data_IF_035625090149
#
_entry.id   IF_035625090149
#
_cell.length_a   1.000
_cell.length_b   1.000
_cell.length_c   1.000
_cell.angle_alpha   90.00
_cell.angle_beta   90.00
_cell.angle_gamma   90.00
#
_symmetry.space_group_name_H-M   'P 1'
#
loop_
_entity.id
_entity.type
_entity.pdbx_description
1 polymer ?
#
# COMPACT_ATOMS: atom_id res chain seq x y z
N UNK A 1 -0.99 16.71 5.57
CA UNK A 1 -1.66 15.23 4.63
C UNK A 1 -0.99 14.50 5.14
N UNK A 2 0.35 13.95 4.42
CA UNK A 2 0.84 13.16 4.23
C UNK A 2 1.60 12.33 6.07
N UNK A 3 1.05 11.82 6.81
CA UNK A 3 1.52 11.45 7.70
C UNK A 3 2.31 9.77 7.67
N UNK A 4 2.31 9.47 5.94
CA UNK A 4 2.70 8.55 6.02
C UNK A 4 3.96 8.05 5.31
N UNK A 5 4.67 7.39 5.96
CA UNK A 5 6.22 7.28 6.74
C UNK A 5 6.53 5.80 5.72
N UNK A 6 7.42 5.63 5.69
CA UNK A 6 8.44 4.35 6.12
C UNK A 6 8.01 3.56 6.62
N UNK A 7 8.29 2.50 6.38
CA UNK A 7 7.66 1.45 7.35
C UNK A 7 6.38 0.98 8.20
N UNK A 8 5.49 2.00 7.76
CA UNK A 8 4.01 1.94 7.88
C UNK A 8 3.04 0.78 7.24
N UNK A 9 2.11 -0.01 8.12
CA UNK A 9 1.77 -0.87 7.37
C UNK A 9 0.46 -0.45 6.93
N UNK A 10 0.17 -0.95 5.25
CA UNK A 10 -0.89 -0.39 4.92
C UNK A 10 -1.86 -1.76 4.88
N UNK A 11 -3.46 -1.16 5.53
CA UNK A 11 -4.37 -2.05 5.94
C UNK A 11 -5.64 -1.52 4.86
N UNK A 12 -6.05 -2.54 4.59
CA UNK A 12 -7.27 -2.42 3.91
C UNK A 12 -8.45 -1.87 4.33
N UNK A 13 -9.73 -1.44 4.11
CA UNK A 13 -10.79 -0.45 4.58
C UNK A 13 -11.19 -1.62 6.19
N UNK A 14 -11.48 -3.28 5.29
CA UNK A 14 -11.43 -4.23 6.54
C UNK A 14 -10.33 -4.58 7.73
N UNK A 15 -9.08 -3.40 7.59
CA UNK A 15 -8.48 -3.89 8.39
C UNK A 15 -7.32 -4.79 8.06
N UNK A 16 -7.21 -5.73 7.07
CA UNK A 16 -6.54 -6.61 6.65
C UNK A 16 -5.18 -6.18 6.13
N UNK A 17 -4.02 -7.04 6.19
CA UNK A 17 -2.72 -6.53 5.88
C UNK A 17 -2.88 -6.69 4.03
N UNK A 18 -2.26 -5.05 3.45
CA UNK A 18 -2.24 -5.29 2.06
C UNK A 18 -0.63 -5.00 2.01
N UNK A 19 0.17 -3.83 2.73
CA UNK A 19 1.73 -4.27 2.49
C UNK A 19 2.30 -3.07 3.03
N UNK A 20 3.89 -2.81 3.13
CA UNK A 20 4.61 -1.98 4.22
C UNK A 20 5.05 -0.72 3.27
N UNK A 21 4.97 0.23 3.49
CA UNK A 21 5.21 1.57 2.78
C UNK A 21 7.24 1.52 2.94
N UNK A 22 7.34 1.60 1.35
CA UNK A 22 8.81 1.79 1.55
C UNK A 22 9.30 3.57 1.31
N UNK A 23 8.10 3.74 0.51
CA UNK A 23 8.18 5.66 0.81
C UNK A 23 6.75 5.86 -0.46
N UNK A 24 6.92 7.29 -0.36
CA UNK A 24 5.56 7.70 -0.99
C UNK A 24 6.80 8.78 -2.46
N UNK A 25 5.89 8.65 -3.53
CA UNK A 25 6.87 9.02 -4.01
C UNK A 25 5.32 9.10 -5.41
N UNK A 26 5.74 10.81 -5.89
CA UNK A 26 4.50 11.18 -7.48
C UNK A 26 3.32 10.83 -6.74
N UNK A 27 2.92 10.91 -5.94
CA UNK A 27 1.37 10.95 -5.36
C UNK A 27 1.08 9.03 -4.54
N UNK A 28 1.86 8.49 -4.94
CA UNK A 28 1.37 7.52 -5.10
C UNK A 28 2.17 6.34 -3.72
N UNK A 29 1.99 5.33 -2.76
CA UNK A 29 2.84 4.77 -1.94
C UNK A 29 3.36 3.57 -2.83
N UNK A 30 4.96 3.72 -2.54
CA UNK A 30 5.88 2.69 -3.06
C UNK A 30 5.44 1.55 -1.94
N UNK A 31 5.43 0.56 -2.17
CA UNK A 31 5.41 -0.94 -1.05
C UNK A 31 6.58 -1.43 -0.86
N UNK A 32 7.47 -2.25 -0.04
CA UNK A 32 8.20 -3.32 -0.25
C UNK A 32 8.23 -4.33 -1.14
N UNK A 33 9.38 -4.69 -1.35
CA UNK A 33 9.08 -5.87 -2.37
C UNK A 33 8.58 -7.18 -1.58
N UNK A 34 9.05 -6.75 -0.16
CA UNK A 34 8.88 -8.03 0.19
C UNK A 34 7.26 -8.59 0.30
N UNK A 35 6.65 -7.53 0.56
CA UNK A 35 5.42 -7.26 0.37
C UNK A 35 4.58 -6.86 -0.59
N UNK A 36 4.95 -6.51 -1.98
CA UNK A 36 4.40 -6.51 -2.97
C UNK A 36 3.86 -7.77 -3.73
N UNK A 37 3.46 -7.74 -3.08
CA UNK A 37 2.56 -9.19 -4.01
C UNK A 37 2.77 -10.27 -3.50
N UNK A 38 1.96 -11.49 -4.10
CA UNK A 38 2.57 -13.08 -3.17
C UNK A 38 2.77 -13.87 -4.86
N UNK A 39 3.88 -15.06 -4.88
CA UNK A 39 3.67 -15.39 -6.17
C UNK A 39 4.40 -14.74 -6.97
N UNK A 40 3.59 -14.73 -7.83
CA UNK A 40 4.00 -14.26 -9.20
C UNK A 40 4.31 -12.71 -9.43
N UNK A 41 3.81 -11.90 -8.64
CA UNK A 41 4.50 -10.66 -8.24
C UNK A 41 5.50 -9.91 -7.39
N UNK A 42 5.98 -11.66 -6.92
CA UNK A 42 7.27 -11.22 -5.67
C UNK A 42 8.35 -10.39 -6.60
N UNK A 43 8.80 -9.97 -5.72
CA UNK A 43 10.10 -9.47 -6.17
C UNK A 43 9.83 -7.96 -7.51
N UNK A 44 8.74 -7.60 -7.47
CA UNK A 44 8.06 -6.36 -8.09
C UNK A 44 8.07 -5.36 -6.79
N UNK A 45 8.26 -3.97 -6.71
CA UNK A 45 7.56 -3.10 -6.22
C UNK A 45 6.22 -2.81 -6.66
N UNK A 46 4.95 -2.26 -6.30
CA UNK A 46 3.73 -2.17 -6.30
C UNK A 46 3.76 -0.70 -5.65
N UNK A 47 3.05 -0.05 -6.50
CA UNK A 47 2.62 1.46 -5.79
C UNK A 47 0.61 1.34 -6.16
N UNK A 48 0.60 2.23 -4.66
CA UNK A 48 -0.75 2.53 -4.71
C UNK A 48 -1.33 3.76 -4.63
N UNK A 49 -2.04 4.56 -5.07
CA UNK A 49 -2.35 5.73 -5.74
C UNK A 49 -2.99 6.50 -4.12
N UNK A 50 -2.25 7.44 -3.52
CA UNK A 50 -2.67 8.46 -2.37
C UNK A 50 -4.11 8.02 -2.53
N UNK A 51 -4.79 8.63 -4.02
CA UNK A 51 -6.61 8.77 -3.59
C UNK A 51 -6.77 7.58 -3.02
N UNK A 52 -6.97 6.55 -2.77
CA UNK A 52 -6.94 4.50 -1.92
C UNK A 52 -7.03 4.94 -0.67
N UNK A 53 -6.08 6.53 -0.02
CA UNK A 53 -6.08 6.40 1.28
C UNK A 53 -7.39 7.10 1.78
N UNK A 54 -7.96 6.22 2.63
CA UNK A 54 -8.73 6.69 3.59
C UNK A 54 -8.79 7.54 4.72
N UNK A 55 -7.62 6.85 5.45
CA UNK A 55 -7.28 7.43 6.56
C UNK A 55 -5.66 7.09 6.94
N UNK A 56 -5.03 7.38 7.94
CA UNK A 56 -3.97 7.30 8.61
C UNK A 56 -3.92 7.12 10.03
N UNK A 57 -4.11 5.98 10.90
CA UNK A 57 -4.15 5.37 12.05
C UNK A 57 -2.87 5.19 12.16
N UNK A 58 -2.15 5.56 13.43
CA UNK A 58 -1.00 5.52 14.12
C UNK A 58 -0.34 5.36 13.24
N UNK A 59 0.03 3.80 12.98
CA UNK A 59 1.30 3.46 12.38
C UNK A 59 0.68 2.95 11.71
N UNK A 60 -0.47 2.53 10.77
CA UNK A 60 -1.24 2.27 9.72
C UNK A 60 -1.90 3.34 8.92
N UNK A 61 -1.97 2.82 7.40
CA UNK A 61 -2.52 3.98 6.41
C UNK A 61 -3.80 2.66 6.29
N UNK A 62 -4.88 2.90 6.46
CA UNK A 62 -6.29 2.46 5.78
C UNK A 62 -6.52 3.12 4.83
N UNK A 63 -6.99 1.86 3.57
CA UNK A 63 -7.05 2.48 2.57
C UNK A 63 -8.79 2.57 2.63
N UNK A 64 -9.68 2.92 1.18
CA UNK A 64 -10.68 3.19 1.20
C UNK A 64 -11.58 2.12 0.70
N UNK A 65 -10.58 1.04 -0.04
CA UNK A 65 -11.08 -0.15 -0.17
C UNK A 65 -10.68 -0.98 0.64
N UNK A 66 -11.66 -2.73 0.54
CA UNK A 66 -10.54 -3.85 1.14
C UNK A 66 -9.97 -4.56 0.68
N UNK A 67 -8.85 -5.08 1.87
CA UNK A 67 -7.66 -5.49 0.88
C UNK A 67 -7.69 -6.33 -0.25
N UNK A 68 -8.77 -7.44 -0.71
CA UNK A 68 -8.79 -7.80 -1.56
C UNK A 68 -8.91 -7.28 -2.45
N UNK A 69 -9.46 -6.03 -3.02
CA UNK A 69 -9.90 -4.96 -3.68
C UNK A 69 -8.71 -4.33 -4.22
N UNK A 70 -8.36 -4.00 -2.75
CA UNK A 70 -6.74 -3.09 -3.03
C UNK A 70 -5.51 -3.22 -4.24
N UNK A 71 -5.79 -4.94 -3.73
CA UNK A 71 -4.28 -5.63 -4.10
C UNK A 71 -4.80 -5.54 -5.73
N UNK A 72 -6.10 -5.63 -6.55
CA UNK A 72 -6.13 -5.93 -7.52
C UNK A 72 -5.89 -4.28 -7.96
N UNK A 73 -5.85 -3.18 -7.66
CA UNK A 73 -5.86 -1.83 -7.84
C UNK A 73 -4.41 -1.31 -7.63
N UNK A 74 -2.87 -1.96 -7.17
CA UNK A 74 -1.87 -1.88 -7.25
C UNK A 74 -1.26 -1.56 -8.90
N UNK A 75 -0.39 -1.08 -8.66
CA UNK A 75 0.21 -0.48 -9.91
C UNK A 75 1.81 -1.45 -9.81
N UNK A 76 2.01 -2.13 -10.94
CA UNK A 76 3.16 -2.83 -10.91
C UNK A 76 3.95 -2.05 -11.80
N UNK A 77 5.57 -1.84 -11.12
CA UNK A 77 6.16 -1.26 -11.83
C UNK A 77 6.97 -2.04 -12.47
N UNK A 78 7.62 -2.06 -13.93
CA UNK A 78 8.74 -2.57 -14.53
C UNK A 78 9.89 -1.77 -14.87
#
# INVERSE_FOLDING_TARGET
MNNIKEHMEVIGADGVHVGTVDRVENGKIKLTKADSGEGKHKGHHHFIDLGLVADVEGQKVRLSANANVAVTMEEEKR
#
